data_IF_162154609354
#
_entry.id   IF_162154609354
#
_cell.length_a   1.000
_cell.length_b   1.000
_cell.length_c   1.000
_cell.angle_alpha   90.00
_cell.angle_beta   90.00
_cell.angle_gamma   90.00
#
_symmetry.space_group_name_H-M   'P 1'
#
loop_
_entity.id
_entity.type
_entity.pdbx_description
1 polymer ?
#
# COMPACT_ATOMS: atom_id res chain seq x y z
N UNK A 1 -31.63 -43.25 16.40
CA UNK A 1 -31.21 -42.60 15.12
C UNK A 1 -30.25 -41.65 14.77
N UNK A 2 -28.83 -42.26 14.73
CA UNK A 2 -27.66 -41.86 15.03
C UNK A 2 -27.64 -40.39 13.91
N UNK A 3 -26.55 -39.54 14.50
CA UNK A 3 -25.61 -38.55 14.03
C UNK A 3 -24.71 -38.90 13.17
N UNK A 4 -24.52 -38.15 11.94
CA UNK A 4 -23.19 -37.58 11.44
C UNK A 4 -22.96 -37.80 9.79
N UNK A 5 -23.16 -37.07 8.60
CA UNK A 5 -22.66 -37.18 8.10
C UNK A 5 -21.61 -35.58 7.19
N UNK A 6 -21.33 -34.97 7.76
CA UNK A 6 -20.58 -33.64 7.07
C UNK A 6 -19.57 -33.77 6.59
N UNK A 7 -19.51 -34.09 5.51
CA UNK A 7 -18.21 -35.00 4.74
C UNK A 7 -18.45 -34.46 3.23
N UNK A 8 -18.48 -33.56 2.52
CA UNK A 8 -18.88 -33.46 1.27
C UNK A 8 -18.04 -31.50 0.60
N UNK A 9 -17.83 -31.34 1.20
CA UNK A 9 -17.14 -30.07 0.50
C UNK A 9 -15.61 -29.75 0.32
N UNK A 10 -14.64 -30.72 0.21
CA UNK A 10 -13.35 -30.20 0.08
C UNK A 10 -13.12 -30.67 -1.23
N UNK A 11 -13.39 -30.53 -2.08
CA UNK A 11 -13.44 -30.53 -3.53
C UNK A 11 -12.67 -29.18 -4.41
N UNK A 12 -13.05 -27.94 -3.74
CA UNK A 12 -13.18 -26.90 -4.42
C UNK A 12 -11.84 -25.91 -4.07
N UNK A 13 -11.47 -26.10 -2.80
CA UNK A 13 -9.99 -25.33 -2.21
C UNK A 13 -9.25 -25.17 -3.63
N UNK A 14 -9.02 -26.41 -4.13
CA UNK A 14 -7.48 -26.57 -5.12
C UNK A 14 -8.29 -26.03 -6.36
N UNK A 15 -9.09 -25.69 -6.78
CA UNK A 15 -9.45 -25.05 -8.21
C UNK A 15 -9.30 -23.13 -7.85
N UNK A 16 -9.30 -22.91 -6.56
CA UNK A 16 -9.37 -21.50 -6.14
C UNK A 16 -8.07 -21.69 -5.76
N UNK A 17 -7.27 -22.29 -5.31
CA UNK A 17 -5.56 -22.25 -5.29
C UNK A 17 -4.98 -22.05 -6.42
N UNK A 18 -5.16 -22.66 -7.29
CA UNK A 18 -4.61 -22.70 -8.86
C UNK A 18 -4.94 -21.13 -9.92
N UNK A 19 -5.79 -20.70 -9.06
CA UNK A 19 -6.44 -19.50 -9.87
C UNK A 19 -5.65 -18.00 -9.20
N UNK A 20 -5.80 -18.23 -7.89
CA UNK A 20 -5.34 -16.58 -6.82
C UNK A 20 -3.70 -17.09 -6.41
N UNK A 21 -3.36 -18.19 -6.57
CA UNK A 21 -1.69 -18.58 -6.04
C UNK A 21 -2.15 -18.17 -4.62
N UNK A 22 -3.21 -18.28 -3.99
CA UNK A 22 -3.45 -17.92 -2.45
C UNK A 22 -4.31 -18.79 -2.02
N UNK A 23 -3.60 -19.54 -0.92
CA UNK A 23 -3.88 -20.97 -0.38
C UNK A 23 -5.20 -19.80 1.45
N UNK A 24 -6.43 -19.62 0.95
CA UNK A 24 -7.14 -19.16 2.60
C UNK A 24 -7.50 -19.96 3.89
N UNK A 25 -6.35 -20.98 3.66
CA UNK A 25 -6.64 -22.47 4.54
C UNK A 25 -5.47 -23.12 5.45
N UNK A 26 -4.57 -22.67 5.98
CA UNK A 26 -3.16 -23.33 6.67
C UNK A 26 -2.05 -22.44 6.08
N UNK A 27 -1.40 -22.29 6.26
CA UNK A 27 0.55 -21.57 6.24
C UNK A 27 0.77 -20.46 5.13
N UNK A 28 -0.01 -19.45 4.94
CA UNK A 28 0.65 -18.11 4.53
C UNK A 28 0.31 -17.25 5.63
N UNK A 29 0.53 -16.99 7.15
CA UNK A 29 0.64 -16.22 7.86
C UNK A 29 1.02 -15.21 7.77
N UNK A 30 0.08 -13.96 7.48
CA UNK A 30 0.11 -12.36 6.85
C UNK A 30 1.66 -11.94 8.14
N UNK A 31 1.35 -12.14 9.15
CA UNK A 31 2.67 -11.86 10.47
C UNK A 31 3.11 -13.08 10.35
N UNK A 32 4.55 -13.10 10.65
CA UNK A 32 5.95 -13.89 11.04
C UNK A 32 5.43 -14.46 12.41
N UNK A 33 5.72 -16.27 12.35
CA UNK A 33 5.27 -16.63 13.59
C UNK A 33 6.64 -16.30 14.81
N UNK A 34 7.85 -15.77 14.58
CA UNK A 34 8.66 -15.11 15.45
C UNK A 34 8.13 -14.35 15.72
N UNK A 35 8.69 -13.84 17.31
CA UNK A 35 7.64 -13.08 17.89
C UNK A 35 8.71 -11.72 17.64
N UNK A 36 9.49 -11.44 17.27
CA UNK A 36 10.66 -10.58 16.84
C UNK A 36 10.25 -10.04 15.27
N UNK A 37 10.59 -10.96 14.64
CA UNK A 37 9.82 -10.22 13.46
C UNK A 37 8.77 -9.96 12.96
N UNK A 38 7.33 -10.39 13.84
CA UNK A 38 5.96 -10.05 14.41
C UNK A 38 5.89 -8.56 15.05
N UNK A 39 7.01 -8.21 15.46
CA UNK A 39 7.19 -6.71 16.64
C UNK A 39 7.26 -5.63 15.72
N UNK A 40 8.30 -6.30 14.29
CA UNK A 40 9.24 -5.39 13.34
C UNK A 40 7.94 -5.11 12.24
N UNK A 41 7.43 -6.44 11.87
CA UNK A 41 6.10 -6.04 11.34
C UNK A 41 5.14 -4.49 11.70
N UNK A 42 4.55 -4.80 12.97
CA UNK A 42 4.29 -4.21 13.67
C UNK A 42 4.83 -2.70 13.57
N UNK A 43 5.60 -2.87 14.15
CA UNK A 43 6.33 -1.28 13.64
C UNK A 43 6.27 -0.72 12.50
N UNK A 44 6.53 -1.44 11.38
CA UNK A 44 6.27 -0.44 10.18
C UNK A 44 5.05 -0.41 9.90
N UNK A 45 4.11 -0.93 10.25
CA UNK A 45 2.97 -1.01 10.12
C UNK A 45 2.36 0.75 11.24
N UNK A 46 2.37 0.89 12.58
CA UNK A 46 2.10 1.79 13.10
C UNK A 46 3.23 3.09 12.34
N UNK A 47 4.42 3.00 12.00
CA UNK A 47 5.26 3.80 11.08
C UNK A 47 4.70 4.45 10.32
N UNK A 48 4.08 3.67 9.41
CA UNK A 48 2.85 3.95 8.04
C UNK A 48 1.71 5.01 8.73
N UNK A 49 1.62 4.61 10.08
CA UNK A 49 0.05 5.68 9.95
C UNK A 49 0.62 6.83 10.91
N UNK A 50 1.85 6.77 11.49
CA UNK A 50 2.71 7.91 12.12
C UNK A 50 2.72 8.85 10.83
N UNK A 51 2.82 8.25 10.01
CA UNK A 51 3.48 9.46 8.74
C UNK A 51 1.89 9.93 7.95
N UNK A 52 0.93 9.28 8.46
CA UNK A 52 -0.74 9.94 7.73
C UNK A 52 -0.14 11.45 7.40
N UNK A 53 0.07 12.22 8.41
CA UNK A 53 -0.02 13.65 7.99
C UNK A 53 0.89 14.06 7.08
N UNK A 54 2.31 14.07 6.93
CA UNK A 54 2.58 14.50 6.28
C UNK A 54 2.22 14.11 4.11
N UNK A 55 1.43 12.69 4.26
CA UNK A 55 0.50 12.49 3.18
C UNK A 55 -0.42 12.99 2.84
N UNK A 56 -1.09 13.35 3.92
CA UNK A 56 -2.64 14.04 3.73
C UNK A 56 -2.12 15.74 3.43
N UNK A 57 -0.60 15.89 4.16
CA UNK A 57 -0.28 17.78 3.67
C UNK A 57 -0.26 17.63 1.99
N UNK A 58 0.32 16.45 1.02
CA UNK A 58 1.31 16.04 0.50
C UNK A 58 0.01 16.16 -0.72
N UNK A 59 -1.40 15.49 -0.38
CA UNK A 59 -2.26 15.03 -0.84
C UNK A 59 -3.25 16.58 -1.54
N UNK A 60 -3.50 17.33 0.02
CA UNK A 60 -4.04 19.06 -0.21
C UNK A 60 -3.28 19.51 -1.24
N UNK A 61 -1.72 19.73 -1.24
CA UNK A 61 -1.11 20.44 -1.63
C UNK A 61 -1.02 21.09 -3.44
N UNK A 62 -1.64 22.42 -3.51
CA UNK A 62 -1.56 22.50 -5.03
C UNK A 62 -0.48 22.75 -5.57
N UNK A 63 0.03 22.74 -6.77
CA UNK A 63 1.35 22.49 -7.23
C UNK A 63 2.43 23.66 -7.06
N UNK A 64 2.12 24.42 -7.15
CA UNK A 64 2.46 26.03 -6.69
C UNK A 64 3.15 25.62 -5.23
N UNK A 65 1.90 25.25 -4.19
CA UNK A 65 2.26 24.89 -2.50
C UNK A 65 3.50 23.49 -2.60
N UNK A 66 3.69 22.87 -3.63
CA UNK A 66 4.65 21.88 -3.64
C UNK A 66 5.98 21.82 -4.04
N UNK A 67 6.14 23.01 -4.72
CA UNK A 67 7.24 23.90 -4.79
C UNK A 67 8.30 24.46 -3.77
N UNK A 68 7.12 24.76 -2.49
CA UNK A 68 7.66 24.57 -1.49
C UNK A 68 8.65 23.06 -0.82
N UNK A 69 9.48 22.96 -1.26
CA UNK A 69 10.15 21.89 -1.18
C UNK A 69 10.24 20.69 0.03
N UNK A 70 9.62 21.08 1.37
CA UNK A 70 9.66 20.59 2.28
C UNK A 70 8.89 19.69 2.16
N UNK A 71 7.88 19.36 1.23
CA UNK A 71 6.84 18.24 1.72
C UNK A 71 7.17 17.04 0.88
N UNK A 72 8.01 17.48 -0.48
CA UNK A 72 8.38 16.66 -1.22
C UNK A 72 9.35 15.41 -0.91
N UNK A 73 10.37 16.68 -0.27
CA UNK A 73 11.75 16.17 0.51
C UNK A 73 11.50 15.16 2.26
N UNK A 74 10.57 15.10 2.26
CA UNK A 74 10.18 14.35 3.65
C UNK A 74 9.36 13.09 3.03
N UNK A 75 8.61 13.23 2.31
CA UNK A 75 8.12 12.14 1.37
C UNK A 75 9.49 11.34 1.31
N UNK A 76 10.02 11.79 -0.10
CA UNK A 76 11.60 11.01 -0.35
C UNK A 76 12.62 10.56 0.72
N UNK A 77 11.97 11.27 2.09
CA UNK A 77 13.01 10.90 3.27
C UNK A 77 12.52 9.40 3.68
N UNK A 78 11.26 9.66 3.77
CA UNK A 78 10.15 8.56 4.36
C UNK A 78 9.99 6.90 3.49
N UNK A 79 10.20 7.43 1.86
CA UNK A 79 10.75 6.03 0.84
C UNK A 79 11.98 5.93 0.98
N UNK A 80 13.03 6.71 1.44
CA UNK A 80 14.35 6.15 1.65
C UNK A 80 14.20 4.90 2.85
N UNK A 81 13.95 5.42 3.80
CA UNK A 81 13.64 5.10 4.96
C UNK A 81 13.09 3.46 5.01
N UNK A 82 12.05 3.13 4.08
CA UNK A 82 11.39 2.20 3.84
C UNK A 82 12.39 1.05 2.93
N UNK A 83 12.89 1.61 1.84
CA UNK A 83 13.81 1.05 0.90
C UNK A 83 15.02 0.17 2.03
N UNK A 84 15.43 1.92 2.73
CA UNK A 84 16.74 0.77 3.28
C UNK A 84 16.62 -0.05 4.71
N UNK A 85 15.28 0.02 5.68
CA UNK A 85 15.62 -0.25 6.89
C UNK A 85 14.23 -1.05 6.81
N UNK A 86 13.37 -0.57 6.18
CA UNK A 86 12.03 -1.81 5.91
C UNK A 86 12.66 -2.81 4.70
N UNK A 87 12.30 -2.05 4.00
CA UNK A 87 12.31 -3.66 2.68
C UNK A 87 14.03 -4.28 2.55
N UNK A 88 14.70 -3.52 3.08
CA UNK A 88 16.10 -4.23 2.63
C UNK A 88 16.37 -4.78 1.28
N UNK A 89 17.35 -5.99 1.26
CA UNK A 89 17.45 -6.86 -0.15
C UNK A 89 16.16 -7.42 -0.10
N UNK A 90 14.97 -7.78 0.56
CA UNK A 90 13.81 -8.48 0.41
C UNK A 90 13.28 -8.09 -1.21
N UNK A 91 12.47 -9.24 -1.76
CA UNK A 91 11.39 -9.04 -2.99
C UNK A 91 10.29 -8.73 -2.08
N UNK A 92 9.70 -8.55 -1.04
CA UNK A 92 8.52 -7.80 -0.06
C UNK A 92 9.39 -7.80 1.00
N UNK A 93 8.28 -6.66 1.94
CA UNK A 93 8.31 -6.13 3.08
C UNK A 93 8.47 -7.77 3.73
N UNK A 94 7.48 -9.34 3.64
CA UNK A 94 7.21 -10.33 4.25
C UNK A 94 8.42 -11.21 4.11
N UNK A 95 9.47 -10.61 3.13
CA UNK A 95 10.69 -11.37 2.58
C UNK A 95 10.26 -11.83 1.15
N UNK A 96 10.30 -13.55 1.07
CA UNK A 96 9.59 -14.23 -0.78
C UNK A 96 8.62 -14.17 -0.74
N UNK A 97 7.70 -13.96 0.10
CA UNK A 97 6.11 -13.83 0.12
C UNK A 97 5.52 -12.53 0.36
N UNK A 98 4.69 -11.98 0.32
CA UNK A 98 3.90 -10.80 0.73
C UNK A 98 3.76 -11.37 2.00
N UNK A 99 3.84 -10.21 3.05
CA UNK A 99 3.02 -10.37 4.21
C UNK A 99 1.80 -9.07 4.81
N UNK A 100 1.79 -8.81 5.53
CA UNK A 100 0.95 -7.55 6.13
C UNK A 100 1.51 -6.19 5.83
N UNK A 101 2.88 -6.24 6.10
CA UNK A 101 3.18 -4.70 5.95
C UNK A 101 3.45 -4.73 4.27
N UNK A 102 3.16 -5.79 3.65
CA UNK A 102 3.45 -5.37 1.85
C UNK A 102 1.76 -4.83 1.62
N UNK A 103 0.73 -5.49 2.29
CA UNK A 103 -0.68 -4.95 2.11
C UNK A 103 -0.81 -3.64 2.96
N UNK A 104 -0.28 -3.41 3.98
CA UNK A 104 -0.54 -2.10 4.28
C UNK A 104 -0.25 -0.68 3.89
N UNK A 105 1.28 -1.01 2.78
CA UNK A 105 2.15 -0.34 1.97
C UNK A 105 1.47 -0.30 0.63
N UNK A 106 0.70 -1.74 0.11
CA UNK A 106 0.32 -1.70 -1.26
C UNK A 106 -0.12 0.01 -1.70
N UNK A 107 -0.80 0.60 -0.98
CA UNK A 107 -1.53 1.56 -1.54
C UNK A 107 -0.35 2.66 -2.12
N UNK A 108 0.77 3.01 -1.63
CA UNK A 108 1.73 3.57 -2.28
C UNK A 108 1.93 2.93 -4.20
N UNK A 109 2.01 2.06 -4.69
CA UNK A 109 2.12 1.50 -5.93
C UNK A 109 1.28 2.25 -6.59
N UNK A 110 -0.14 2.53 -6.14
CA UNK A 110 -1.16 2.56 -6.73
C UNK A 110 -1.46 4.27 -6.98
N UNK A 111 -1.93 4.84 -5.73
CA UNK A 111 -1.61 5.91 -5.60
C UNK A 111 -0.21 7.05 -6.21
N UNK A 112 0.82 6.57 -5.76
CA UNK A 112 1.59 7.41 -6.06
C UNK A 112 1.65 7.62 -7.84
N UNK A 113 1.78 6.25 -8.38
CA UNK A 113 1.63 6.71 -10.17
C UNK A 113 0.54 7.77 -10.48
N UNK A 114 -0.62 7.75 -9.80
CA UNK A 114 -1.73 8.75 -9.68
C UNK A 114 -1.21 10.46 -9.61
N UNK A 115 -0.11 10.54 -8.83
CA UNK A 115 -0.21 11.68 -7.91
C UNK A 115 1.24 11.97 -8.91
N UNK A 116 2.48 11.24 -9.38
CA UNK A 116 3.26 11.43 -9.85
C UNK A 116 2.72 12.49 -11.67
N UNK A 117 1.52 11.62 -12.19
CA UNK A 117 0.83 11.95 -13.56
C UNK A 117 0.15 13.35 -13.28
N UNK A 118 -0.06 13.42 -11.95
CA UNK A 118 -1.08 14.66 -12.06
C UNK A 118 -0.52 15.97 -11.78
N UNK A 119 0.75 16.01 -10.75
CA UNK A 119 1.57 16.71 -10.23
C UNK A 119 3.13 16.95 -11.03
N UNK A 120 3.30 16.11 -11.80
CA UNK A 120 4.92 16.13 -12.59
C UNK A 120 5.74 15.59 -11.72
N UNK A 121 5.44 15.45 -10.59
CA UNK A 121 6.40 14.97 -9.20
C UNK A 121 6.82 13.41 -9.44
N UNK A 122 8.11 13.22 -9.26
CA UNK A 122 8.92 11.96 -9.42
C UNK A 122 9.27 11.38 -8.07
N UNK A 123 8.36 10.08 -7.31
CA UNK A 123 8.93 10.01 -5.92
C UNK A 123 9.33 8.45 -5.51
N UNK A 124 8.12 7.96 -6.71
CA UNK A 124 8.60 6.18 -6.52
C UNK A 124 9.84 5.89 -8.22
N UNK A 125 10.82 6.62 -8.10
CA UNK A 125 12.06 6.10 -9.29
C UNK A 125 13.07 5.56 -9.10
N UNK A 126 13.22 4.84 -9.91
CA UNK A 126 14.48 3.48 -9.96
C UNK A 126 15.42 4.26 -9.32
N UNK A 127 16.02 6.04 -9.31
CA UNK A 127 16.85 6.49 -9.24
C UNK A 127 17.01 6.33 -8.15
N UNK A 128 16.24 6.55 -7.37
CA UNK A 128 16.12 7.19 -5.91
C UNK A 128 15.81 6.24 -4.82
N UNK A 129 14.48 5.11 -5.12
CA UNK A 129 14.47 4.28 -4.55
C UNK A 129 14.35 3.07 -5.63
N UNK A 130 15.49 2.45 -5.99
CA UNK A 130 15.45 0.82 -6.36
C UNK A 130 14.84 0.14 -6.83
N UNK A 131 14.80 -0.51 -5.04
CA UNK A 131 13.93 -1.53 -4.45
C UNK A 131 12.68 -1.55 -4.43
N UNK A 132 12.38 -0.59 -3.94
CA UNK A 132 10.94 -0.04 -3.47
C UNK A 132 10.15 -0.12 -5.05
N UNK A 133 10.88 0.69 -6.00
CA UNK A 133 10.35 0.79 -7.29
C UNK A 133 10.52 -0.92 -7.82
N UNK A 134 10.96 -1.94 -7.29
CA UNK A 134 10.63 -3.02 -8.26
C UNK A 134 9.68 -4.16 -7.11
N UNK A 135 9.78 -3.47 -5.89
CA UNK A 135 8.39 -4.18 -5.10
C UNK A 135 7.29 -3.85 -5.28
N UNK A 136 7.30 -2.08 -6.09
CA UNK A 136 6.14 -1.89 -6.03
C UNK A 136 5.61 -2.36 -7.80
N UNK A 137 6.41 -2.56 -8.84
CA UNK A 137 6.08 -3.63 -10.05
C UNK A 137 5.46 -4.28 -9.37
N UNK A 138 6.45 -5.34 -8.50
CA UNK A 138 5.92 -7.05 -8.37
C UNK A 138 4.81 -7.17 -7.43
N UNK A 139 4.32 -6.28 -6.81
CA UNK A 139 3.21 -6.21 -5.76
C UNK A 139 2.13 -6.55 -6.64
N UNK A 140 2.01 -5.46 -7.97
CA UNK A 140 1.24 -4.70 -8.68
C UNK A 140 0.42 -6.13 -9.86
N UNK A 141 1.71 -7.22 -9.94
CA UNK A 141 2.14 -8.02 -10.37
C UNK A 141 1.26 -9.75 -9.69
N UNK A 142 1.26 -9.70 -8.65
CA UNK A 142 0.17 -10.68 -7.96
C UNK A 142 -1.01 -10.45 -8.41
N UNK A 143 -1.54 -11.79 -8.47
CA UNK A 143 -3.22 -11.96 -9.14
C UNK A 143 -3.99 -11.30 -8.08
N UNK A 144 -3.89 -11.83 -6.81
CA UNK A 144 -5.12 -10.96 -6.67
C UNK A 144 -5.03 -9.96 -5.90
N UNK A 145 -3.82 -8.79 -6.01
CA UNK A 145 -3.94 -7.57 -6.29
C UNK A 145 -4.24 -6.79 -7.29
N UNK A 146 -3.76 -7.51 -8.19
CA UNK A 146 -3.73 -7.13 -9.73
C UNK A 146 -5.54 -7.30 -10.34
N UNK A 147 -5.95 -8.20 -9.38
CA UNK A 147 -7.88 -8.32 -10.06
C UNK A 147 -8.65 -7.40 -8.91
N UNK A 148 -7.93 -7.07 -7.52
CA UNK A 148 -8.37 -6.08 -6.83
C UNK A 148 -7.98 -4.51 -7.13
N UNK A 149 -6.82 -4.31 -7.68
CA UNK A 149 -7.02 -2.40 -8.06
C UNK A 149 -7.62 -2.27 -8.53
N UNK A 150 -8.21 -0.53 -7.80
CA UNK A 150 -8.78 -0.05 -8.46
C UNK A 150 -8.63 0.44 -10.21
N UNK A 151 -9.44 0.16 -11.06
CA UNK A 151 -9.58 0.98 -12.20
C UNK A 151 -8.46 2.60 -12.09
N UNK A 152 -7.49 2.79 -13.10
CA UNK A 152 -6.66 4.55 -12.65
C UNK A 152 -7.12 5.27 -12.54
N UNK A 153 -7.95 5.54 -13.95
CA UNK A 153 -9.00 6.59 -14.32
C UNK A 153 -9.70 6.57 -13.13
N UNK A 154 -10.80 5.42 -12.72
CA UNK A 154 -11.43 5.78 -11.36
C UNK A 154 -10.79 6.29 -9.59
N UNK A 155 -9.41 5.94 -9.84
CA UNK A 155 -8.61 6.34 -8.54
C UNK A 155 -8.55 7.75 -9.30
N UNK A 156 -7.85 8.30 -10.23
CA UNK A 156 -7.42 9.91 -10.49
C UNK A 156 -8.79 10.80 -10.47
N UNK A 157 -9.84 10.29 -10.97
CA UNK A 157 -11.20 10.79 -10.49
C UNK A 157 -11.75 10.67 -8.87
N UNK A 158 -10.95 9.67 -7.98
CA UNK A 158 -11.21 10.24 -6.65
C UNK A 158 -10.22 10.51 -6.37
N UNK A 159 -8.88 10.47 -6.68
CA UNK A 159 -8.09 11.14 -5.74
C UNK A 159 -8.22 13.04 -6.38
N UNK A 160 -8.95 13.35 -7.42
CA UNK A 160 -9.61 14.97 -7.72
C UNK A 160 -10.48 15.24 -6.67
N UNK A 161 -11.65 14.49 -6.59
CA UNK A 161 -12.42 14.29 -5.76
C UNK A 161 -12.46 14.63 -4.08
N UNK A 162 -11.44 13.82 -3.54
CA UNK A 162 -10.57 13.98 -2.53
C UNK A 162 -9.95 15.03 -1.96
N UNK A 163 -9.49 15.40 -3.32
CA UNK A 163 -8.46 17.05 -2.94
C UNK A 163 -9.78 17.77 -2.94
N UNK A 164 -10.62 18.25 -3.72
CA UNK A 164 -11.24 18.80 -3.38
C UNK A 164 -12.40 19.34 -2.27
N UNK A 165 -12.95 18.21 -1.87
CA UNK A 165 -13.18 17.60 -0.27
C UNK A 165 -12.32 18.16 0.96
N UNK A 166 -11.34 17.80 0.95
CA UNK A 166 -10.15 18.62 1.62
C UNK A 166 -10.15 19.58 1.46
N UNK A 167 -9.99 20.65 0.38
CA UNK A 167 -9.97 21.76 0.84
C UNK A 167 -11.23 22.57 0.68
N UNK A 168 -12.28 22.03 1.21
CA UNK A 168 -13.49 22.29 1.15
C UNK A 168 -13.50 22.86 2.77
N UNK A 169 -12.79 21.33 3.02
CA UNK A 169 -13.02 21.05 5.03
C UNK A 169 -12.53 22.55 5.73
N UNK A 170 -11.84 23.40 5.06
CA UNK A 170 -11.03 24.02 5.53
C UNK A 170 -11.29 25.81 5.87
N UNK A 171 -12.77 25.69 5.27
CA UNK A 171 -13.79 26.81 5.17
C UNK A 171 -14.35 26.92 6.63
N UNK A 172 -13.86 28.23 7.36
CA UNK A 172 -14.65 28.33 9.03
C UNK A 172 -16.01 27.95 8.41
N UNK A 173 -16.44 27.02 9.27
CA UNK A 173 -17.70 26.84 9.81
C UNK A 173 -18.75 27.57 9.75
N UNK A 174 -18.91 29.05 10.06
CA UNK A 174 -19.90 29.86 10.70
C UNK A 174 -19.49 31.37 10.10
N UNK A 175 -20.25 31.37 8.97
CA UNK A 175 -20.50 32.75 8.48
C UNK A 175 -22.02 32.76 8.32
N UNK A 176 -22.79 32.33 9.24
CA UNK A 176 -24.18 32.93 9.37
C UNK A 176 -24.83 33.72 11.07
#
# INVERSE_FOLDING_TARGET
>A
MAYGDYRRHRGDLRLQERRYGVRLGGEWPLLPKDPYKRALARFWIKFEADKNPIFAAFFRSTREELDDQNAIKEITEYLKILEEQALGDKKYFGGDNIGLVDITYGWLCHWFKGMEETRGVKLLEPSTVPRLHAWAANFKQLPIIKENLPDYTQLLAHGKSFREKLSASDLPRNAH
#
